data_IF_668132601528
#
_entry.id   IF_668132601528
#
_cell.length_a   1.000
_cell.length_b   1.000
_cell.length_c   1.000
_cell.angle_alpha   90.00
_cell.angle_beta   90.00
_cell.angle_gamma   90.00
#
_symmetry.space_group_name_H-M   'P 1'
#
loop_
_entity.id
_entity.type
_entity.pdbx_description
1 polymer ?
#
# COMPACT_ATOMS: atom_id res chain seq x y z
N UNK A 1 9.21 0.84 13.72
CA UNK A 1 7.60 0.78 12.86
C UNK A 1 7.18 2.55 13.14
N UNK A 2 6.87 2.59 11.78
CA UNK A 2 6.49 3.82 11.43
C UNK A 2 5.42 4.50 12.21
N UNK A 3 5.40 5.34 12.98
CA UNK A 3 3.90 6.20 13.55
C UNK A 3 3.35 7.04 12.87
N UNK A 4 2.17 6.24 12.60
CA UNK A 4 1.25 6.77 11.49
C UNK A 4 0.59 8.21 11.96
N UNK A 5 0.91 9.27 11.48
CA UNK A 5 0.22 10.03 11.94
C UNK A 5 -1.07 10.13 11.01
N UNK A 6 -2.36 10.52 12.01
CA UNK A 6 -3.83 10.42 11.81
C UNK A 6 -3.71 11.50 11.00
N UNK A 7 -4.16 11.72 9.73
CA UNK A 7 -4.52 12.78 9.01
C UNK A 7 -6.40 12.74 9.10
N UNK A 8 -7.09 13.85 9.72
CA UNK A 8 -8.03 13.95 9.76
C UNK A 8 -8.61 13.87 8.09
N UNK A 9 -9.68 13.40 7.93
CA UNK A 9 -10.72 13.31 6.83
C UNK A 9 -10.40 14.41 5.88
N UNK A 10 -9.62 15.29 5.18
CA UNK A 10 -10.55 16.56 4.26
C UNK A 10 -11.01 16.49 4.33
N UNK A 11 -12.26 18.30 4.43
CA UNK A 11 -13.57 18.33 4.24
C UNK A 11 -13.87 18.33 2.74
N UNK A 12 -14.99 18.42 2.41
CA UNK A 12 -15.14 18.35 1.46
C UNK A 12 -14.54 19.59 0.28
N UNK A 13 -14.51 19.37 -0.66
CA UNK A 13 -13.52 21.11 -1.30
C UNK A 13 -14.42 21.72 -2.11
N UNK A 14 -15.93 20.89 -2.32
CA UNK A 14 -16.73 21.80 -2.99
C UNK A 14 -17.21 22.84 -2.44
N UNK A 15 -17.68 22.98 -1.04
CA UNK A 15 -18.23 24.56 -0.51
C UNK A 15 -17.40 24.88 0.21
N UNK A 16 -15.99 24.38 0.18
CA UNK A 16 -14.26 25.07 0.08
C UNK A 16 -14.32 25.99 -0.69
N UNK A 17 -14.53 25.43 -1.82
CA UNK A 17 -14.27 26.40 -3.04
C UNK A 17 -14.74 27.44 -3.30
N UNK A 18 -16.51 26.76 -3.45
CA UNK A 18 -17.34 28.09 -2.90
C UNK A 18 -17.41 29.28 -1.96
N UNK A 19 -17.01 29.00 -0.76
CA UNK A 19 -17.03 30.00 0.01
C UNK A 19 -16.03 30.56 -0.29
N UNK A 20 -14.73 30.59 -0.94
CA UNK A 20 -13.31 31.08 -1.38
C UNK A 20 -13.52 31.88 -2.02
N UNK A 21 -14.38 31.50 -3.29
CA UNK A 21 -14.97 32.20 -4.15
C UNK A 21 -15.81 33.48 -3.31
N UNK A 22 -16.03 33.62 -2.83
CA UNK A 22 -17.33 34.75 -1.90
C UNK A 22 -16.25 35.99 -0.92
N UNK A 23 -15.20 35.59 -1.01
CA UNK A 23 -13.97 36.40 -0.09
C UNK A 23 -13.96 37.59 -1.23
N UNK A 24 -13.53 38.87 -0.59
CA UNK A 24 -12.90 39.58 -1.35
C UNK A 24 -11.68 39.35 -1.70
N UNK A 25 -10.94 40.18 -2.99
CA UNK A 25 -9.78 39.78 -3.49
C UNK A 25 -8.74 39.79 -2.52
N UNK A 26 -8.17 40.74 -1.80
CA UNK A 26 -7.55 41.13 -0.61
C UNK A 26 -7.39 40.13 0.48
N UNK A 27 -8.43 39.39 0.73
CA UNK A 27 -8.53 37.97 1.49
C UNK A 27 -7.92 37.09 0.62
N UNK A 28 -8.14 36.74 -0.55
CA UNK A 28 -8.06 35.59 -1.56
C UNK A 28 -6.47 35.89 -1.68
N UNK A 29 -6.02 37.22 -1.62
CA UNK A 29 -4.81 36.96 -1.75
C UNK A 29 -3.72 36.68 -0.60
N UNK A 30 -4.08 37.14 0.37
CA UNK A 30 -3.62 36.91 1.69
C UNK A 30 -3.89 35.09 1.76
N UNK A 31 -4.50 34.31 1.59
CA UNK A 31 -4.70 32.72 1.71
C UNK A 31 -3.67 32.79 1.08
N UNK A 32 -3.54 32.74 -0.42
CA UNK A 32 -2.79 32.50 -1.63
C UNK A 32 -1.45 32.64 -1.06
N UNK A 33 -1.50 33.45 -0.62
CA UNK A 33 0.55 33.81 -0.07
C UNK A 33 0.16 32.91 1.06
N UNK A 34 -0.61 32.55 2.07
CA UNK A 34 -0.83 31.41 3.25
C UNK A 34 -0.13 30.06 3.09
N UNK A 35 -1.55 29.92 1.72
CA UNK A 35 -0.81 28.68 0.77
C UNK A 35 0.82 28.34 0.22
N UNK A 36 1.12 29.24 -0.28
CA UNK A 36 2.67 29.47 -0.78
C UNK A 36 3.29 29.00 0.43
N UNK A 37 3.45 29.69 1.40
CA UNK A 37 3.88 29.72 2.21
C UNK A 37 4.74 28.25 3.16
N UNK A 38 3.05 27.54 3.52
CA UNK A 38 2.58 26.46 3.48
C UNK A 38 3.39 25.11 2.48
N UNK A 39 2.92 25.50 1.29
CA UNK A 39 3.67 24.39 0.43
C UNK A 39 5.33 24.34 0.79
N UNK A 40 6.00 25.89 0.78
CA UNK A 40 7.08 25.90 0.25
C UNK A 40 7.89 25.24 1.74
N UNK A 41 7.30 25.55 2.96
CA UNK A 41 7.53 24.94 4.27
C UNK A 41 7.52 23.27 4.44
N UNK A 42 6.33 22.75 4.01
CA UNK A 42 5.67 21.46 3.94
C UNK A 42 7.33 20.86 2.82
N UNK A 43 7.68 21.33 1.27
CA UNK A 43 8.30 20.73 0.43
C UNK A 43 9.68 20.50 1.22
N UNK A 44 10.03 21.76 1.94
CA UNK A 44 11.25 21.63 2.68
C UNK A 44 11.40 20.78 4.04
N UNK A 45 10.54 20.16 4.81
CA UNK A 45 10.19 19.65 5.41
C UNK A 45 10.23 18.03 5.06
N UNK A 46 9.72 17.66 3.80
CA UNK A 46 9.55 16.30 3.21
C UNK A 46 10.81 15.89 2.15
N UNK A 47 11.86 17.13 1.57
CA UNK A 47 13.02 16.93 0.77
C UNK A 47 13.78 15.91 0.78
N UNK A 48 14.35 15.91 2.64
CA UNK A 48 15.05 14.41 2.55
C UNK A 48 14.58 13.48 3.33
N UNK A 49 12.88 13.42 3.65
CA UNK A 49 12.02 11.91 3.88
C UNK A 49 12.40 11.21 2.71
N UNK A 50 12.62 10.28 2.29
CA UNK A 50 12.54 9.02 1.47
C UNK A 50 10.89 8.82 1.79
N UNK A 51 10.68 9.12 0.14
CA UNK A 51 9.84 8.77 -0.06
C UNK A 51 9.50 7.52 -1.13
N UNK A 52 9.85 6.28 -0.60
CA UNK A 52 8.98 4.62 -1.02
C UNK A 52 8.20 4.86 -1.67
N UNK A 53 7.50 5.17 -3.16
CA UNK A 53 6.40 4.79 -3.98
C UNK A 53 6.06 2.81 -3.47
N UNK A 54 4.75 3.05 -3.14
CA UNK A 54 4.56 1.41 -2.84
C UNK A 54 4.48 1.02 -4.30
N UNK A 55 4.81 -0.34 -4.38
CA UNK A 55 5.87 -0.92 -5.07
C UNK A 55 4.52 -1.32 -5.98
N UNK A 56 4.67 -1.30 -7.22
CA UNK A 56 3.93 -1.34 -8.54
C UNK A 56 3.64 -3.01 -8.54
N UNK A 57 2.10 -3.56 -8.63
CA UNK A 57 1.80 -4.78 -8.24
C UNK A 57 2.56 -5.75 -9.26
N UNK A 58 2.55 -6.84 -8.99
CA UNK A 58 3.89 -7.71 -9.69
C UNK A 58 2.69 -8.32 -10.46
N UNK A 59 3.20 -9.14 -11.65
CA UNK A 59 1.93 -10.11 -12.69
C UNK A 59 2.10 -11.03 -11.56
N UNK A 60 0.80 -11.84 -11.41
CA UNK A 60 0.66 -12.65 -10.61
C UNK A 60 0.52 -13.92 -11.27
N UNK A 61 0.56 -14.04 -12.67
CA UNK A 61 0.21 -15.28 -13.23
C UNK A 61 1.82 -16.07 -13.12
N UNK A 62 3.04 -14.77 -13.11
CA UNK A 62 4.18 -15.63 -12.71
C UNK A 62 4.65 -16.82 -12.17
N UNK A 63 3.62 -16.57 -10.87
CA UNK A 63 3.77 -17.36 -9.54
C UNK A 63 2.78 -18.82 -9.88
N UNK A 64 1.68 -18.65 -10.52
CA UNK A 64 0.72 -20.41 -10.27
C UNK A 64 1.03 -21.12 -10.73
N UNK A 65 2.60 -21.88 -11.56
CA UNK A 65 2.76 -22.66 -11.86
C UNK A 65 3.42 -23.35 -10.48
N UNK A 66 4.20 -22.40 -9.65
CA UNK A 66 4.97 -22.63 -8.53
C UNK A 66 4.09 -23.23 -7.54
N UNK A 67 2.83 -21.85 -6.99
CA UNK A 67 2.12 -22.13 -6.16
C UNK A 67 1.67 -24.16 -6.66
N UNK A 68 0.99 -24.05 -7.48
CA UNK A 68 0.18 -25.69 -7.52
C UNK A 68 1.61 -26.49 -7.63
N UNK A 69 2.55 -26.56 -8.04
CA UNK A 69 3.23 -27.33 -7.86
C UNK A 69 3.45 -27.56 -6.35
N UNK A 70 3.31 -26.49 -5.40
CA UNK A 70 3.59 -26.64 -4.14
C UNK A 70 2.61 -27.16 -3.06
N UNK A 71 1.55 -27.15 -4.19
CA UNK A 71 0.08 -27.35 -3.62
C UNK A 71 -0.19 -28.87 -3.44
N UNK A 72 0.36 -29.68 -4.51
CA UNK A 72 0.13 -31.19 -5.42
C UNK A 72 1.48 -31.37 -3.89
N UNK A 73 2.74 -30.87 -4.02
CA UNK A 73 3.87 -31.66 -3.23
C UNK A 73 3.66 -31.00 -2.04
N UNK A 74 2.94 -30.27 -1.10
CA UNK A 74 2.48 -30.12 -0.10
C UNK A 74 3.79 -29.51 0.37
N UNK A 75 4.81 -28.69 -0.26
CA UNK A 75 5.83 -28.02 0.02
C UNK A 75 5.35 -26.58 0.84
N UNK A 76 6.69 -25.85 1.75
CA UNK A 76 6.51 -24.83 2.18
C UNK A 76 6.80 -23.91 0.70
N UNK A 77 6.26 -22.49 1.04
CA UNK A 77 6.84 -21.35 0.10
C UNK A 77 7.37 -20.07 0.86
N UNK A 78 8.60 -19.76 0.65
CA UNK A 78 9.00 -19.06 0.72
C UNK A 78 8.75 -17.70 -0.08
N UNK A 79 8.27 -16.71 0.60
CA UNK A 79 7.83 -15.81 -0.06
C UNK A 79 8.04 -13.94 0.45
N UNK A 80 8.57 -13.47 -0.78
CA UNK A 80 8.73 -12.16 -0.30
C UNK A 80 7.25 -11.06 -0.44
N UNK A 81 7.27 -10.63 0.54
CA UNK A 81 5.60 -10.08 0.47
C UNK A 81 5.74 -8.58 0.63
N UNK A 82 4.68 -7.54 -0.31
CA UNK A 82 4.72 -6.33 -0.03
C UNK A 82 3.74 -6.02 0.77
N UNK A 83 3.91 -5.76 1.95
CA UNK A 83 2.72 -4.67 3.01
C UNK A 83 2.18 -3.42 2.49
N UNK A 84 1.41 -3.31 2.05
CA UNK A 84 0.95 -2.02 1.40
C UNK A 84 0.94 -0.94 2.85
N UNK A 85 0.33 -1.52 3.67
CA UNK A 85 -0.17 -0.38 4.65
C UNK A 85 0.90 -0.11 5.62
N UNK A 86 2.11 -0.78 5.35
CA UNK A 86 3.19 -0.79 5.97
C UNK A 86 4.39 -0.10 5.14
N UNK A 87 4.29 0.03 3.86
CA UNK A 87 4.95 0.44 2.89
C UNK A 87 6.43 -0.77 2.95
N UNK A 88 6.12 -1.61 3.12
CA UNK A 88 7.23 -2.59 3.47
C UNK A 88 7.15 -4.32 3.21
N UNK A 89 8.58 -4.51 2.33
CA UNK A 89 8.93 -5.96 1.93
C UNK A 89 8.67 -6.79 3.39
N UNK A 90 8.07 -7.99 3.42
CA UNK A 90 8.60 -9.37 4.40
C UNK A 90 8.94 -10.51 3.69
N UNK A 91 9.73 -11.06 4.52
CA UNK A 91 9.84 -13.09 4.38
C UNK A 91 8.83 -13.63 5.04
N UNK A 92 8.26 -14.40 4.43
CA UNK A 92 7.62 -14.91 5.14
C UNK A 92 7.31 -16.81 4.64
N UNK A 93 7.41 -17.90 5.64
CA UNK A 93 8.02 -18.56 5.12
C UNK A 93 5.94 -19.16 5.60
N UNK A 94 5.33 -20.00 4.48
CA UNK A 94 3.82 -20.16 4.34
C UNK A 94 3.48 -21.42 3.43
N UNK A 95 2.52 -22.18 4.72
CA UNK A 95 2.22 -23.44 4.19
C UNK A 95 0.86 -23.36 3.15
N UNK A 96 0.79 -23.31 1.94
CA UNK A 96 -0.13 -22.89 0.97
C UNK A 96 -1.62 -24.36 0.78
N UNK A 97 -2.77 -23.78 0.80
CA UNK A 97 -3.78 -24.66 1.33
C UNK A 97 -4.38 -24.27 -0.43
N UNK A 98 -5.25 -23.32 -0.36
CA UNK A 98 -5.69 -23.27 -1.89
C UNK A 98 -5.53 -21.70 -2.63
N UNK A 99 -5.75 -21.86 -4.10
CA UNK A 99 -5.50 -19.94 -4.70
C UNK A 99 -7.95 -20.27 -5.05
N UNK A 100 -7.65 -18.65 -4.55
CA UNK A 100 -8.94 -18.02 -4.40
C UNK A 100 -9.09 -16.58 -5.21
N UNK A 101 -9.85 -16.10 -6.31
CA UNK A 101 -10.18 -15.12 -6.45
C UNK A 101 -11.57 -13.89 -5.88
N UNK A 102 -10.86 -12.67 -6.00
CA UNK A 102 -11.70 -12.19 -5.52
C UNK A 102 -11.40 -10.79 -6.67
N UNK A 103 -12.28 -10.16 -6.95
CA UNK A 103 -13.18 -9.30 -8.22
C UNK A 103 -11.70 -9.04 -9.03
N UNK A 104 -11.65 -10.75 -9.93
CA UNK A 104 -10.13 -10.43 -10.73
C UNK A 104 -9.03 -10.74 -10.38
N UNK A 105 -9.00 -10.73 -9.04
CA UNK A 105 -7.71 -10.89 -8.61
C UNK A 105 -7.05 -11.86 -8.00
N UNK A 106 -6.17 -12.92 -8.38
CA UNK A 106 -6.12 -13.57 -7.77
C UNK A 106 -5.32 -13.96 -5.90
N UNK A 107 -5.47 -14.62 -4.95
CA UNK A 107 -4.93 -14.94 -3.86
C UNK A 107 -4.69 -16.07 -3.45
N UNK A 108 -3.70 -16.42 -2.30
CA UNK A 108 -3.21 -17.29 -1.80
C UNK A 108 -3.59 -17.60 -0.23
N UNK A 109 -4.61 -18.70 -0.16
CA UNK A 109 -4.85 -18.94 1.77
C UNK A 109 -3.59 -19.81 2.10
N UNK A 110 -2.87 -19.57 2.87
CA UNK A 110 -1.84 -20.28 3.33
C UNK A 110 -1.64 -20.43 4.96
N UNK A 111 -1.15 -20.52 5.88
CA UNK A 111 -0.39 -20.70 7.36
C UNK A 111 0.81 -20.30 7.03
N UNK A 112 0.71 -19.57 7.83
CA UNK A 112 1.90 -18.31 8.13
C UNK A 112 2.63 -17.90 8.89
N UNK A 113 3.54 -19.15 9.56
CA UNK A 113 4.33 -19.19 10.29
C UNK A 113 5.37 -18.39 10.76
N UNK A 114 5.25 -17.04 10.08
CA UNK A 114 5.47 -15.72 10.92
C UNK A 114 4.89 -15.09 11.91
N UNK A 115 3.30 -15.22 11.41
CA UNK A 115 2.25 -15.11 12.10
C UNK A 115 1.37 -15.71 13.25
N UNK A 116 1.77 -17.33 12.67
CA UNK A 116 1.26 -18.14 13.91
C UNK A 116 -0.36 -18.59 13.31
N UNK A 117 -1.28 -17.98 12.08
CA UNK A 117 -2.13 -18.10 11.68
C UNK A 117 -2.37 -18.35 10.21
N UNK A 118 -3.65 -18.68 9.57
CA UNK A 118 -3.92 -18.62 8.43
C UNK A 118 -4.06 -17.01 7.91
N UNK A 119 -3.60 -16.77 6.56
CA UNK A 119 -3.15 -15.40 6.05
C UNK A 119 -3.79 -15.28 4.67
N UNK A 120 -4.48 -14.55 3.89
CA UNK A 120 -4.44 -14.27 2.57
C UNK A 120 -4.00 -13.48 1.84
N UNK A 121 -3.02 -14.02 0.92
CA UNK A 121 -1.64 -12.93 0.20
C UNK A 121 -2.31 -12.96 -1.12
N UNK A 122 -2.49 -11.73 -1.69
CA UNK A 122 -2.59 -11.12 -2.55
C UNK A 122 -1.29 -11.60 -3.95
N UNK A 123 -1.48 -12.01 -4.74
CA UNK A 123 -0.43 -12.75 -5.40
C UNK A 123 0.25 -11.26 -6.32
N UNK A 124 -0.88 -10.47 -6.75
CA UNK A 124 0.49 -9.10 -7.20
C UNK A 124 0.90 -8.26 -6.39
N UNK A 125 0.95 -8.76 -4.87
CA UNK A 125 1.80 -7.99 -4.05
C UNK A 125 3.11 -8.74 -3.34
N UNK A 126 3.56 -10.66 -4.30
CA UNK A 126 4.82 -11.06 -4.29
C UNK A 126 5.74 -10.93 -5.14
N UNK A 127 6.78 -10.67 -4.08
CA UNK A 127 8.23 -9.75 -5.10
C UNK A 127 8.82 -11.02 -5.46
N UNK A 128 8.98 -11.79 -4.73
CA UNK A 128 9.63 -13.22 -5.02
C UNK A 128 8.91 -14.50 -4.43
N UNK A 129 9.16 -15.74 -4.93
CA UNK A 129 8.65 -16.92 -4.68
C UNK A 129 9.52 -18.33 -4.77
N UNK A 130 9.96 -18.40 -3.97
CA UNK A 130 10.39 -19.98 -3.97
C UNK A 130 9.84 -21.60 -3.24
N UNK A 131 10.31 -22.74 -3.44
CA UNK A 131 10.12 -23.30 -2.34
C UNK A 131 11.12 -24.03 -1.69
#
# INVERSE_FOLDING_TARGET
MAEHLPLPVPPSTQPLHALYATLPAAAQATLAAQRQVLAEQLRSLLDNLPFTPPLEPSDPAAWIPLIDAALEQKQLLQMSYFTAGRNLTTHRLVEPYWREEHRGVPYLRAYCHSAGRVLTFRLDRVEALVV
#
